data_IF_819919043677
#
_entry.id   IF_819919043677
#
_cell.length_a   1.000
_cell.length_b   1.000
_cell.length_c   1.000
_cell.angle_alpha   90.00
_cell.angle_beta   90.00
_cell.angle_gamma   90.00
#
_symmetry.space_group_name_H-M   'P 1'
#
loop_
_entity.id
_entity.type
_entity.pdbx_description
1 polymer ?
#
# COMPACT_ATOMS: atom_id res chain seq x y z
N UNK A 1 15.00 -5.23 -48.68
CA UNK A 1 14.95 -5.57 -46.82
C UNK A 1 16.40 -5.17 -46.71
N UNK A 2 16.44 -3.57 -46.16
CA UNK A 2 17.26 -3.12 -45.90
C UNK A 2 17.51 -3.74 -44.20
N UNK A 3 19.10 -3.69 -44.19
CA UNK A 3 20.38 -4.03 -43.08
C UNK A 3 19.66 -3.09 -41.97
N UNK A 4 19.72 -1.54 -42.49
CA UNK A 4 19.05 -0.85 -41.80
C UNK A 4 17.72 -0.38 -40.81
N UNK A 5 16.58 -1.40 -41.34
CA UNK A 5 15.64 -2.07 -40.72
C UNK A 5 15.41 -2.72 -39.36
N UNK A 6 16.24 -3.77 -39.62
CA UNK A 6 16.59 -5.00 -38.68
C UNK A 6 17.51 -4.09 -37.56
N UNK A 7 18.24 -3.21 -38.31
CA UNK A 7 19.40 -2.37 -37.09
C UNK A 7 18.23 -1.66 -36.20
N UNK A 8 17.77 -0.90 -36.96
CA UNK A 8 16.63 0.20 -35.99
C UNK A 8 15.49 -0.59 -35.01
N UNK A 9 15.13 -1.55 -35.71
CA UNK A 9 14.17 -2.59 -34.81
C UNK A 9 15.41 -3.39 -33.79
N UNK A 10 16.58 -3.52 -33.89
CA UNK A 10 17.36 -4.07 -32.53
C UNK A 10 17.80 -3.19 -31.82
N UNK A 11 17.87 -2.24 -31.98
CA UNK A 11 17.86 -0.60 -30.73
C UNK A 11 17.15 -0.36 -29.87
N UNK A 12 15.53 -0.64 -30.69
CA UNK A 12 14.52 -0.09 -30.15
C UNK A 12 14.69 -1.34 -29.04
N UNK A 13 14.53 -2.00 -28.80
CA UNK A 13 15.11 -3.10 -28.02
C UNK A 13 15.74 -3.28 -26.71
N UNK A 14 16.72 -2.31 -26.68
CA UNK A 14 17.31 -1.94 -26.14
C UNK A 14 17.23 -0.75 -25.10
N UNK A 15 16.11 -0.54 -25.50
CA UNK A 15 15.07 0.68 -24.25
C UNK A 15 14.13 0.17 -23.32
N UNK A 16 14.77 -1.23 -22.99
CA UNK A 16 13.94 -2.25 -21.63
C UNK A 16 14.15 -1.13 -20.45
N UNK A 17 12.70 -0.17 -20.54
CA UNK A 17 12.95 0.06 -19.42
C UNK A 17 12.79 -0.48 -18.23
N UNK A 18 14.05 -1.21 -17.17
CA UNK A 18 13.68 -1.66 -15.92
C UNK A 18 12.92 -0.95 -15.37
N UNK A 19 11.13 -1.19 -14.94
CA UNK A 19 10.98 -0.80 -14.29
C UNK A 19 10.76 -1.76 -12.70
N UNK A 20 11.50 -0.80 -11.79
CA UNK A 20 11.62 -2.12 -10.56
C UNK A 20 10.19 -1.73 -9.50
N UNK A 21 10.10 -2.71 -9.56
CA UNK A 21 8.32 -3.13 -8.25
C UNK A 21 9.08 -3.05 -7.20
N UNK A 22 8.19 -2.10 -6.02
CA UNK A 22 8.40 -1.58 -4.72
C UNK A 22 7.74 -2.94 -3.89
N UNK A 23 8.73 -3.67 -3.68
CA UNK A 23 8.06 -5.05 -2.45
C UNK A 23 8.51 -5.11 -1.17
N UNK A 24 7.47 -4.48 -0.23
CA UNK A 24 7.96 -4.27 1.08
C UNK A 24 8.01 -6.22 1.75
N UNK A 25 9.20 -5.63 2.43
CA UNK A 25 9.27 -7.22 3.50
C UNK A 25 8.97 -7.03 4.82
N UNK A 26 8.61 -7.95 5.23
CA UNK A 26 7.83 -8.02 6.71
C UNK A 26 9.48 -8.29 7.29
N UNK A 27 8.92 -7.41 8.81
CA UNK A 27 10.15 -7.02 9.59
C UNK A 27 9.47 -8.16 11.05
N UNK A 28 8.24 -8.49 10.98
CA UNK A 28 7.96 -9.13 12.36
C UNK A 28 6.33 -9.66 12.52
N UNK A 29 6.02 -10.09 13.37
CA UNK A 29 4.76 -10.24 13.58
C UNK A 29 4.79 -10.25 15.20
N UNK A 30 3.41 -9.31 15.80
CA UNK A 30 2.73 -8.94 17.00
C UNK A 30 1.77 -9.21 17.62
N UNK A 31 1.18 -10.54 17.60
CA UNK A 31 -0.36 -10.41 17.82
C UNK A 31 -0.87 -10.53 16.25
N UNK A 32 -2.08 -9.46 16.39
CA UNK A 32 -2.55 -9.03 15.22
C UNK A 32 -1.89 -8.03 13.96
N UNK A 33 -0.98 -7.61 14.59
CA UNK A 33 0.13 -7.02 13.96
C UNK A 33 1.03 -7.11 12.92
N UNK A 34 1.80 -6.42 12.02
CA UNK A 34 2.24 -7.33 11.33
C UNK A 34 3.77 -6.53 10.86
N UNK A 35 4.45 -5.71 10.69
CA UNK A 35 5.41 -4.74 10.61
C UNK A 35 6.43 -5.08 8.94
N UNK A 36 6.63 -3.85 8.17
CA UNK A 36 7.04 -3.88 7.42
C UNK A 36 7.59 -2.68 6.84
N UNK A 37 8.99 -2.75 6.22
CA UNK A 37 10.12 -1.97 5.25
C UNK A 37 9.47 -2.29 3.62
N UNK A 38 9.89 -1.05 3.45
CA UNK A 38 9.81 -1.01 2.03
C UNK A 38 10.74 0.30 1.47
N UNK A 39 11.74 -0.09 0.79
CA UNK A 39 12.79 0.89 0.17
C UNK A 39 11.72 1.17 -1.32
N UNK A 40 12.30 2.89 -1.60
CA UNK A 40 11.52 3.69 -2.39
C UNK A 40 12.75 4.49 -3.03
N UNK A 41 12.57 5.57 -3.67
CA UNK A 41 12.97 6.32 -4.75
C UNK A 41 13.19 7.81 -3.72
N UNK A 42 11.98 7.82 -2.90
CA UNK A 42 11.93 8.80 -1.87
C UNK A 42 12.34 8.63 -0.87
N UNK A 43 13.00 7.38 -0.39
CA UNK A 43 13.74 6.70 0.62
C UNK A 43 12.91 5.24 1.23
N UNK A 44 13.27 5.48 2.51
CA UNK A 44 12.26 4.05 3.40
C UNK A 44 10.97 4.57 3.91
N UNK A 45 10.40 3.59 3.63
CA UNK A 45 8.98 3.78 4.52
C UNK A 45 8.61 2.67 5.19
N UNK A 46 8.60 2.72 6.43
CA UNK A 46 8.35 1.57 7.39
C UNK A 46 6.56 1.93 7.75
N UNK A 47 5.86 0.90 7.79
CA UNK A 47 4.31 0.60 7.86
C UNK A 47 4.41 -0.82 9.03
N UNK A 48 3.24 -0.64 10.15
CA UNK A 48 2.15 -1.64 10.67
C UNK A 48 0.79 -2.07 9.80
N UNK A 49 0.73 -3.10 9.40
CA UNK A 49 -1.07 -3.85 9.45
C UNK A 49 -1.60 -4.52 9.89
N UNK A 50 -2.86 -4.38 10.38
CA UNK A 50 -3.69 -5.48 11.24
C UNK A 50 -4.86 -5.47 10.10
N UNK A 51 -5.32 -6.62 10.31
CA UNK A 51 -6.63 -6.85 9.79
C UNK A 51 -7.85 -7.21 11.20
N UNK A 52 -8.93 -6.52 10.46
CA UNK A 52 -10.08 -6.84 11.88
C UNK A 52 -10.76 -8.44 11.96
N UNK A 53 -10.30 -8.54 13.41
CA UNK A 53 -11.08 -9.89 13.78
C UNK A 53 -12.39 -10.30 14.32
N UNK A 54 -13.43 -9.17 13.67
CA UNK A 54 -14.83 -9.33 13.56
C UNK A 54 -15.17 -8.15 12.31
N UNK A 55 -16.25 -8.97 11.77
CA UNK A 55 -17.19 -7.93 10.08
C UNK A 55 -18.41 -8.53 10.57
N UNK A 56 -18.67 -7.19 10.65
CA UNK A 56 -20.27 -6.80 10.02
C UNK A 56 -20.67 -6.09 9.05
N UNK A 57 -21.85 -6.22 8.64
CA UNK A 57 -22.06 -8.25 8.51
C UNK A 57 -21.54 -8.83 7.89
N UNK A 58 -21.91 -10.42 8.53
CA UNK A 58 -20.49 -11.21 7.93
C UNK A 58 -20.76 -12.01 7.05
N UNK A 59 -22.76 -11.44 6.32
CA UNK A 59 -22.85 -12.64 5.39
C UNK A 59 -22.52 -12.01 4.03
N UNK A 60 -21.99 -10.86 4.13
CA UNK A 60 -21.73 -9.91 2.57
C UNK A 60 -20.22 -9.77 2.67
N UNK A 61 -19.73 -10.70 1.22
CA UNK A 61 -18.67 -10.31 0.77
C UNK A 61 -17.57 -9.40 0.46
N UNK A 62 -16.51 -9.58 0.47
CA UNK A 62 -15.93 -8.11 0.42
C UNK A 62 -14.33 -8.69 0.31
N UNK A 63 -13.66 -7.85 -0.04
CA UNK A 63 -12.38 -8.14 0.12
C UNK A 63 -11.48 -7.47 1.71
N UNK A 64 -10.09 -8.26 1.90
CA UNK A 64 -10.13 -7.76 3.49
C UNK A 64 -9.69 -6.49 3.52
N UNK A 65 -10.34 -6.13 4.74
CA UNK A 65 -10.18 -5.08 5.18
C UNK A 65 -8.88 -4.58 5.73
N UNK A 66 -8.36 -3.02 5.86
CA UNK A 66 -6.87 -3.50 6.72
C UNK A 66 -6.69 -1.73 6.87
N UNK A 67 -6.02 -2.09 8.31
CA UNK A 67 -5.52 -0.36 9.12
C UNK A 67 -4.28 -0.62 8.70
N UNK A 68 -3.41 0.21 8.25
CA UNK A 68 -2.00 1.02 8.68
C UNK A 68 -1.77 2.07 9.09
N UNK A 69 -0.48 2.16 9.95
CA UNK A 69 0.01 3.14 10.47
C UNK A 69 1.52 3.16 9.73
N UNK A 70 1.64 4.37 8.87
CA UNK A 70 2.79 4.26 7.73
C UNK A 70 3.68 5.60 8.52
N UNK A 71 4.86 5.61 8.51
CA UNK A 71 5.95 6.21 8.65
C UNK A 71 7.20 6.20 7.12
N UNK A 72 7.18 7.64 6.56
CA UNK A 72 7.93 8.36 6.09
C UNK A 72 8.89 9.23 6.31
N UNK A 73 10.24 8.68 7.01
CA UNK A 73 11.25 9.71 7.68
C UNK A 73 11.96 10.72 6.80
N UNK A 74 12.11 10.14 5.13
CA UNK A 74 12.09 11.13 4.72
C UNK A 74 11.45 12.46 3.60
N UNK A 75 10.15 12.31 4.02
CA UNK A 75 9.12 13.30 3.74
C UNK A 75 8.42 13.91 5.09
N UNK A 76 9.26 13.54 5.76
CA UNK A 76 8.95 14.06 7.47
C UNK A 76 7.05 13.67 8.11
N UNK A 77 6.92 12.78 7.08
CA UNK A 77 5.63 11.57 7.34
C UNK A 77 5.66 11.12 8.94
N UNK A 78 5.56 11.09 10.18
CA UNK A 78 4.99 10.11 10.98
C UNK A 78 3.43 9.82 11.25
N UNK A 79 2.94 8.58 11.98
CA UNK A 79 2.05 8.26 12.37
C UNK A 79 0.66 8.56 11.23
N UNK A 80 1.31 8.79 10.07
CA UNK A 80 0.14 8.49 9.10
C UNK A 80 -0.63 6.91 9.12
N UNK A 81 -2.25 7.14 9.27
CA UNK A 81 -3.07 6.03 9.28
C UNK A 81 -4.05 6.38 8.54
N UNK A 82 -4.17 5.18 7.68
CA UNK A 82 -4.73 5.08 6.53
C UNK A 82 -5.59 3.63 6.33
N UNK A 83 -7.04 3.57 5.69
CA UNK A 83 -7.71 2.04 5.86
C UNK A 83 -8.57 1.60 4.55
N UNK A 84 -8.06 1.12 4.54
CA UNK A 84 -8.99 0.35 3.13
C UNK A 84 -9.85 -1.09 3.80
N UNK A 85 -11.06 -0.25 2.94
CA UNK A 85 -12.58 -1.10 3.57
C UNK A 85 -12.92 -2.52 2.69
N UNK A 86 -11.78 -2.66 1.61
CA UNK A 86 -11.71 -3.55 0.91
C UNK A 86 -13.27 -3.78 -0.42
N UNK A 87 -13.72 -2.34 -0.32
CA UNK A 87 -15.05 -2.07 -1.25
C UNK A 87 -15.06 -0.59 -1.43
N UNK A 88 -15.95 0.12 -2.75
CA UNK A 88 -15.55 1.54 -2.61
C UNK A 88 -16.65 2.11 -1.60
N UNK A 89 -16.13 3.37 -1.08
CA UNK A 89 -17.11 4.17 -0.43
C UNK A 89 -17.70 5.10 -0.83
N UNK A 90 -19.32 4.97 -0.44
CA UNK A 90 -20.49 5.79 -0.79
C UNK A 90 -20.23 7.08 -0.61
N UNK A 91 -19.27 7.81 0.46
CA UNK A 91 -19.20 9.09 1.09
C UNK A 91 -17.77 9.04 0.86
N UNK A 92 -17.70 10.72 1.23
CA UNK A 92 -16.04 11.14 0.89
C UNK A 92 -15.60 10.96 2.38
N UNK A 93 -15.76 10.10 3.37
CA UNK A 93 -15.14 10.56 4.44
C UNK A 93 -16.21 8.86 5.55
N UNK A 94 -15.43 8.48 5.78
CA UNK A 94 -15.46 7.07 6.99
C UNK A 94 -15.18 7.59 8.54
N UNK A 95 -15.82 7.36 9.70
CA UNK A 95 -15.87 6.91 10.79
C UNK A 95 -15.20 6.06 11.37
N UNK A 96 -14.04 6.16 12.10
CA UNK A 96 -13.67 5.25 13.13
C UNK A 96 -13.83 5.51 14.84
N UNK A 97 -14.17 4.77 15.49
CA UNK A 97 -14.41 4.94 16.81
C UNK A 97 -13.46 4.33 17.85
N UNK A 98 -12.59 4.60 18.99
CA UNK A 98 -12.09 3.93 19.83
C UNK A 98 -12.63 4.32 21.23
N UNK A 99 -13.26 3.87 21.87
CA UNK A 99 -14.42 4.46 23.20
C UNK A 99 -14.93 5.09 22.99
N UNK A 100 -14.73 6.56 23.90
CA UNK A 100 -15.10 7.82 23.46
C UNK A 100 -14.72 8.68 22.61
N UNK A 101 -13.62 8.25 21.59
CA UNK A 101 -12.76 8.80 20.64
C UNK A 101 -13.63 8.86 19.24
N UNK A 102 -13.75 10.04 18.66
CA UNK A 102 -14.30 9.57 17.06
C UNK A 102 -12.99 9.86 16.27
N UNK A 103 -12.74 9.13 14.95
CA UNK A 103 -11.86 10.06 14.35
C UNK A 103 -12.58 9.64 12.67
N UNK A 104 -12.11 11.05 11.81
CA UNK A 104 -11.91 10.80 10.57
C UNK A 104 -11.17 10.23 9.89
N UNK A 105 -11.28 10.13 8.51
CA UNK A 105 -10.92 9.04 7.23
C UNK A 105 -11.12 9.97 6.54
N UNK A 106 -10.93 10.33 5.44
CA UNK A 106 -11.16 11.42 3.96
C UNK A 106 -10.47 10.52 2.90
#
# INVERSE_FOLDING_TARGET
MSVKKIFIILVLCLFSVNTFAVTPRSTGKYKNWESFIAETDKGKICFAQTVPTKRAPAAVKRNKSKLFVTFRPSEEIKDEVSLTSGHDYKTSSVTASSGKRRYSFF
#
